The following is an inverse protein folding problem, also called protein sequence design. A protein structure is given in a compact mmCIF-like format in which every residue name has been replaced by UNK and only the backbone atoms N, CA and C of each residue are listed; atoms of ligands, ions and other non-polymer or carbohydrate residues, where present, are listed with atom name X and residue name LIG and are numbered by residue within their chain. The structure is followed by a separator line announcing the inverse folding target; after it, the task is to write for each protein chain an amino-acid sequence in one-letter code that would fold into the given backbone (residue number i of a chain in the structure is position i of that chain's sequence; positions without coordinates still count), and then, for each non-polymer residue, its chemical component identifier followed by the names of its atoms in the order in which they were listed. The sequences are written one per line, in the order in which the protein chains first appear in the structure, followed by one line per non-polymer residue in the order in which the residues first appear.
data_IF_283844565631
#
_entry.id   IF_283844565631
#
_cell.length_a   1.000
_cell.length_b   1.000
_cell.length_c   1.000
_cell.angle_alpha   90.00
_cell.angle_beta   90.00
_cell.angle_gamma   90.00
#
_symmetry.space_group_name_H-M   'P 1'
#
loop_
_entity.id
_entity.type
_entity.pdbx_description
1 polymer ?
#
# COMPACT_ATOMS: atom_id res chain seq x y z
N UNK A 1 4.03 53.31 27.17
CA UNK A 1 3.08 52.75 28.41
C UNK A 1 2.06 53.57 28.04
N UNK A 2 0.88 53.19 28.17
CA UNK A 2 -0.28 53.41 28.64
C UNK A 2 -0.69 54.56 29.64
N UNK A 3 -0.52 55.84 30.24
CA UNK A 3 -0.13 56.16 31.44
C UNK A 3 -2.17 55.99 32.00
N UNK A 4 -1.93 55.07 32.78
CA UNK A 4 -3.01 54.95 33.84
C UNK A 4 -3.43 55.77 34.20
N UNK A 5 -4.37 56.65 33.85
CA UNK A 5 -4.97 57.88 34.40
C UNK A 5 -5.68 57.98 36.06
N UNK A 6 -5.39 58.17 36.94
CA UNK A 6 -5.87 58.15 38.33
C UNK A 6 -6.24 59.44 38.43
N UNK A 7 -7.71 59.57 39.01
CA UNK A 7 -8.60 60.72 39.59
C UNK A 7 -7.69 60.89 40.85
N UNK A 8 -7.14 62.17 41.80
CA UNK A 8 -6.69 62.29 42.63
C UNK A 8 -7.91 62.94 43.70
N UNK A 9 -8.46 62.45 44.65
CA UNK A 9 -9.05 62.78 45.54
C UNK A 9 -8.60 62.82 46.79
N UNK A 10 -8.32 63.83 47.35
CA UNK A 10 -7.73 64.31 48.33
C UNK A 10 -5.64 63.67 48.55
N UNK A 11 -5.56 62.64 49.17
CA UNK A 11 -3.92 62.02 49.50
C UNK A 11 -4.10 60.91 48.70
N UNK A 12 -5.07 60.45 48.24
CA UNK A 12 -5.45 59.53 47.33
C UNK A 12 -5.75 59.50 45.94
N UNK A 13 -4.99 58.36 45.24
CA UNK A 13 -4.55 57.60 44.17
C UNK A 13 -5.90 57.13 43.71
N UNK A 14 -7.29 57.23 42.96
CA UNK A 14 -8.26 56.78 42.69
C UNK A 14 -8.37 56.17 41.29
N UNK A 15 -8.22 54.73 40.74
CA UNK A 15 -8.19 54.41 39.43
C UNK A 15 -10.02 53.94 38.73
N UNK A 16 -10.43 54.59 37.58
CA UNK A 16 -11.74 53.78 37.47
C UNK A 16 -11.34 52.07 37.31
N UNK A 17 -12.43 51.49 37.47
CA UNK A 17 -12.64 49.86 37.23
C UNK A 17 -11.65 49.79 35.89
N UNK A 18 -12.17 50.48 34.92
CA UNK A 18 -11.41 50.08 33.64
C UNK A 18 -10.14 50.65 33.32
N UNK A 19 -9.58 51.68 34.05
CA UNK A 19 -8.16 52.13 34.11
C UNK A 19 -7.24 50.86 34.86
N UNK A 20 -7.76 50.38 35.80
CA UNK A 20 -7.17 49.37 36.96
C UNK A 20 -6.86 48.07 36.19
N UNK A 21 -8.21 47.72 35.20
CA UNK A 21 -8.17 46.50 34.60
C UNK A 21 -7.20 46.61 33.43
N UNK A 22 -6.72 47.56 32.78
CA UNK A 22 -6.17 47.97 31.43
C UNK A 22 -4.87 47.99 31.98
N UNK A 23 -4.57 48.48 33.57
CA UNK A 23 -3.15 48.41 33.86
C UNK A 23 -2.83 46.97 34.48
N UNK A 24 -3.35 45.88 35.01
CA UNK A 24 -3.58 44.78 35.46
C UNK A 24 -3.28 43.68 33.92
N UNK A 25 -3.96 44.29 32.45
CA UNK A 25 -3.99 43.29 31.13
C UNK A 25 -2.28 43.79 30.79
N UNK A 26 -2.05 45.24 30.67
CA UNK A 26 -0.60 45.32 30.24
C UNK A 26 0.67 45.04 31.42
N UNK A 27 0.00 44.43 32.19
CA UNK A 27 1.15 44.34 33.38
C UNK A 27 1.19 42.70 32.73
N UNK A 28 0.28 41.49 32.80
CA UNK A 28 0.22 40.44 32.84
C UNK A 28 0.67 39.89 31.28
N UNK A 29 0.55 40.89 30.00
CA UNK A 29 1.00 40.73 28.77
C UNK A 29 2.85 40.83 28.72
N UNK A 30 3.28 41.37 29.63
CA UNK A 30 4.81 40.97 29.89
C UNK A 30 5.29 39.92 29.98
N UNK A 31 4.54 39.19 30.87
CA UNK A 31 4.92 38.05 31.31
C UNK A 31 5.41 36.88 30.25
N UNK A 32 6.43 36.00 30.23
CA UNK A 32 6.44 35.05 29.18
C UNK A 32 5.23 34.20 29.09
N UNK A 33 5.24 33.45 27.88
CA UNK A 33 4.64 31.87 27.34
C UNK A 33 5.28 31.37 28.17
N UNK A 34 4.53 30.51 29.09
CA UNK A 34 4.74 28.86 29.94
C UNK A 34 3.98 27.95 29.37
N UNK A 35 4.60 26.37 29.91
CA UNK A 35 3.75 25.54 29.94
C UNK A 35 2.96 25.28 31.36
N UNK A 36 2.28 24.86 31.52
CA UNK A 36 0.79 24.47 32.86
C UNK A 36 0.57 23.34 32.09
N UNK A 37 0.82 22.33 33.58
CA UNK A 37 0.28 20.87 33.43
C UNK A 37 -0.78 21.08 34.52
N UNK A 38 -1.76 19.87 33.93
CA UNK A 38 -3.35 20.32 34.79
C UNK A 38 -4.23 18.50 34.04
N UNK A 39 -5.13 18.62 34.82
CA UNK A 39 -5.82 17.64 34.56
C UNK A 39 -7.59 18.60 33.90
N UNK A 40 -7.67 17.85 32.51
CA UNK A 40 -8.80 19.15 31.91
C UNK A 40 -9.92 18.33 32.66
N UNK A 41 -11.03 19.96 32.96
CA UNK A 41 -12.21 19.67 33.46
C UNK A 41 -13.46 20.87 33.05
N UNK A 42 -14.05 20.52 32.97
CA UNK A 42 -15.41 21.33 32.41
C UNK A 42 -15.12 21.83 31.06
N UNK A 43 -14.88 21.10 29.78
CA UNK A 43 -14.70 21.22 28.36
C UNK A 43 -15.91 21.25 27.94
N UNK A 44 -15.32 22.64 27.55
CA UNK A 44 -17.02 23.49 26.83
C UNK A 44 -17.05 23.63 25.14
N UNK A 45 -17.18 23.17 24.18
CA UNK A 45 -17.15 22.90 22.91
C UNK A 45 -18.33 23.25 22.12
N UNK A 46 -18.83 24.67 22.60
CA UNK A 46 -19.96 25.00 21.70
C UNK A 46 -20.31 25.24 20.48
N UNK A 47 -20.47 25.09 19.17
CA UNK A 47 -20.44 25.31 17.55
C UNK A 47 -20.41 26.46 17.56
N UNK A 48 -21.35 27.32 18.04
CA UNK A 48 -21.48 29.02 18.44
C UNK A 48 -20.34 30.20 18.60
N UNK A 49 -19.20 29.26 19.73
CA UNK A 49 -18.60 29.97 19.86
C UNK A 49 -17.04 30.04 19.49
N UNK A 50 -16.61 31.38 19.20
CA UNK A 50 -14.97 31.67 18.45
C UNK A 50 -13.69 30.98 19.12
N UNK A 51 -14.28 30.55 20.58
CA UNK A 51 -13.28 30.17 21.34
C UNK A 51 -13.66 28.50 22.27
N UNK A 52 -12.85 27.90 22.51
CA UNK A 52 -13.13 26.71 23.25
C UNK A 52 -12.64 27.20 24.79
N UNK A 53 -13.54 27.02 25.64
CA UNK A 53 -13.43 26.78 27.02
C UNK A 53 -12.78 25.28 27.81
N UNK A 54 -11.67 25.32 28.63
CA UNK A 54 -11.57 24.37 29.51
C UNK A 54 -11.00 25.27 30.92
N UNK A 55 -11.23 23.96 31.76
CA UNK A 55 -10.49 24.58 33.17
C UNK A 55 -9.91 23.53 33.31
N UNK A 56 -8.13 23.60 33.91
CA UNK A 56 -7.04 23.17 34.26
C UNK A 56 -7.33 23.23 35.62
N UNK A 57 -7.11 21.66 36.20
CA UNK A 57 -7.14 21.46 37.55
C UNK A 57 -6.01 20.30 38.16
N UNK A 58 -5.13 21.02 39.01
CA UNK A 58 -4.30 20.55 39.61
C UNK A 58 -4.30 19.37 40.50
N UNK A 59 -3.49 18.20 40.00
CA UNK A 59 -4.48 16.83 40.59
C UNK A 59 -3.78 16.76 42.02
N UNK A 60 -2.98 17.68 42.92
CA UNK A 60 -2.52 17.41 43.77
C UNK A 60 -3.19 18.02 44.79
N UNK A 61 -3.61 19.54 44.36
CA UNK A 61 -4.35 20.90 45.59
C UNK A 61 -5.23 21.00 44.93
N UNK A 62 -5.75 20.50 44.03
CA UNK A 62 -6.77 20.80 43.11
C UNK A 62 -7.31 22.76 42.88
N UNK A 63 -5.97 22.96 42.46
CA UNK A 63 -6.29 24.29 41.90
C UNK A 63 -6.55 24.61 40.65
N UNK A 64 -7.28 25.37 40.52
CA UNK A 64 -8.02 25.62 38.99
C UNK A 64 -7.64 26.64 38.30
N UNK A 65 -7.51 26.35 37.09
CA UNK A 65 -6.54 27.67 35.73
C UNK A 65 -7.87 27.01 34.81
N UNK A 66 -8.55 28.49 34.79
CA UNK A 66 -9.38 28.96 33.26
C UNK A 66 -8.28 29.07 32.07
N UNK A 67 -8.65 27.76 30.98
CA UNK A 67 -7.97 28.51 29.63
C UNK A 67 -8.87 28.69 28.69
N UNK A 68 -8.41 29.58 27.65
CA UNK A 68 -9.08 29.90 26.71
C UNK A 68 -8.24 29.56 25.27
N UNK A 69 -9.12 28.88 24.02
CA UNK A 69 -8.13 28.64 22.71
C UNK A 69 -9.14 29.03 21.80
N UNK A 70 -8.60 29.95 20.85
CA UNK A 70 -9.42 29.98 19.34
C UNK A 70 -9.86 28.67 18.73
N UNK A 71 -10.89 28.13 18.38
CA UNK A 71 -11.44 27.56 17.96
C UNK A 71 -10.92 26.76 16.94
N UNK A 72 -10.29 27.18 15.99
CA UNK A 72 -9.60 26.94 14.53
C UNK A 72 -8.17 26.37 15.29
N UNK A 73 -7.42 27.03 16.04
CA UNK A 73 -6.53 26.86 16.28
C UNK A 73 -6.63 25.08 17.36
N UNK A 74 -7.65 25.26 18.53
CA UNK A 74 -7.79 23.78 19.14
C UNK A 74 -8.51 22.44 17.73
N UNK A 75 -9.32 23.12 16.79
CA UNK A 75 -9.72 22.00 15.85
C UNK A 75 -8.56 21.83 15.25
N UNK A 76 -7.21 22.34 15.21
CA UNK A 76 -6.12 21.87 14.18
C UNK A 76 -5.00 21.49 14.83
N UNK A 77 -5.16 21.22 16.27
CA UNK A 77 -4.34 19.83 17.02
C UNK A 77 -5.08 18.69 16.34
N UNK A 78 -6.60 18.65 16.43
CA UNK A 78 -6.91 17.39 16.03
C UNK A 78 -6.91 16.55 17.34
N UNK A 79 -7.26 17.05 18.74
CA UNK A 79 -7.13 16.69 20.02
C UNK A 79 -8.53 16.43 20.40
N UNK A 80 -9.33 15.17 20.72
CA UNK A 80 -10.30 14.86 20.89
C UNK A 80 -10.15 14.79 22.77
N UNK A 81 -10.17 15.41 22.94
CA UNK A 81 -9.94 16.15 24.72
C UNK A 81 -11.03 15.53 25.18
N UNK A 82 -11.38 14.64 26.81
CA UNK A 82 -12.04 14.15 27.41
C UNK A 82 -11.90 15.03 28.43
N UNK A 83 -12.77 14.77 29.61
CA UNK A 83 -12.68 15.62 31.29
C UNK A 83 -11.82 14.51 31.92
N UNK A 84 -11.18 14.76 33.01
CA UNK A 84 -10.14 13.75 33.23
C UNK A 84 -8.85 13.70 32.61
N UNK A 85 -8.32 13.71 31.35
CA UNK A 85 -7.46 13.82 31.06
C UNK A 85 -6.13 14.91 31.29
N UNK A 86 -4.95 14.49 31.27
CA UNK A 86 -3.79 15.53 31.84
C UNK A 86 -3.03 15.95 30.74
N UNK A 87 -3.29 16.97 30.55
CA UNK A 87 -2.37 17.99 29.63
C UNK A 87 -1.20 19.33 29.90
N UNK A 88 -0.12 18.89 28.86
CA UNK A 88 0.61 19.87 29.24
C UNK A 88 -0.42 21.17 28.41
N UNK A 89 -0.15 22.78 28.68
CA UNK A 89 -0.80 23.80 28.04
C UNK A 89 0.02 24.88 27.88
N UNK A 90 0.71 25.04 26.86
CA UNK A 90 1.22 26.49 26.11
C UNK A 90 0.69 27.77 26.55
N UNK A 91 0.87 28.54 26.59
CA UNK A 91 0.20 29.72 26.54
C UNK A 91 0.83 31.13 27.36
N UNK A 92 -0.12 32.37 27.64
CA UNK A 92 0.21 32.88 28.80
C UNK A 92 -0.90 33.89 29.32
N UNK A 93 -1.17 34.28 30.58
CA UNK A 93 -1.94 34.81 31.14
C UNK A 93 -2.65 35.71 30.58
N UNK A 94 -3.86 36.16 30.74
CA UNK A 94 -4.37 37.25 29.90
C UNK A 94 -5.75 37.51 30.83
N UNK A 95 -6.08 38.86 30.93
CA UNK A 95 -6.90 39.52 31.41
C UNK A 95 -8.22 39.80 30.56
N UNK A 96 -9.30 39.39 30.53
CA UNK A 96 -10.42 40.34 29.54
C UNK A 96 -11.10 41.58 30.21
N UNK A 97 -10.63 42.19 29.83
CA UNK A 97 -10.24 43.89 30.58
C UNK A 97 -11.93 44.26 30.97
N UNK A 98 -12.93 43.57 30.23
CA UNK A 98 -14.62 44.31 29.70
C UNK A 98 -14.72 43.54 31.44
N UNK A 99 -14.72 42.29 31.60
CA UNK A 99 -15.59 41.69 32.57
C UNK A 99 -14.15 41.46 33.59
N UNK A 100 -12.94 41.59 33.57
CA UNK A 100 -12.00 41.21 34.62
C UNK A 100 -11.71 40.03 34.97
N UNK A 101 -12.08 39.00 33.88
CA UNK A 101 -11.32 37.76 34.29
C UNK A 101 -10.24 37.44 33.67
N UNK A 102 -9.69 36.85 34.66
CA UNK A 102 -8.18 36.19 34.47
C UNK A 102 -8.31 34.85 33.89
N UNK A 103 -7.88 34.33 32.78
CA UNK A 103 -7.51 33.46 32.06
C UNK A 103 -6.17 33.39 31.78
N UNK A 104 -5.80 32.19 30.91
CA UNK A 104 -4.57 31.47 30.60
C UNK A 104 -5.36 31.17 28.93
N UNK A 105 -4.39 32.24 28.11
CA UNK A 105 -4.47 32.09 26.58
C UNK A 105 -3.96 30.83 25.94
N UNK A 106 -4.63 29.71 25.77
CA UNK A 106 -3.89 28.76 25.20
C UNK A 106 -3.21 28.81 23.67
N UNK A 107 -2.19 28.75 23.18
CA UNK A 107 -1.41 28.53 21.88
C UNK A 107 -1.49 27.18 21.51
N UNK A 108 -1.18 26.38 22.22
CA UNK A 108 -1.10 25.18 21.95
C UNK A 108 -0.79 23.88 22.84
N UNK A 109 -1.84 22.68 22.77
CA UNK A 109 -2.32 21.83 23.89
C UNK A 109 -1.64 20.40 23.63
N UNK A 110 -0.97 20.04 24.55
CA UNK A 110 -0.39 18.85 24.45
C UNK A 110 -0.73 17.54 25.68
N UNK A 111 -1.34 16.42 24.97
CA UNK A 111 -1.13 15.08 26.45
C UNK A 111 0.32 14.75 27.14
N UNK A 112 0.08 15.09 28.35
CA UNK A 112 0.59 14.71 29.79
C UNK A 112 1.61 13.44 28.81
N UNK A 113 2.99 13.46 28.91
CA UNK A 113 3.91 12.52 28.45
C UNK A 113 4.10 12.15 27.37
N UNK A 114 3.67 12.79 26.39
CA UNK A 114 2.89 12.27 24.92
C UNK A 114 4.24 12.67 24.25
N UNK A 115 5.17 13.35 24.36
CA UNK A 115 6.90 13.34 24.57
C UNK A 115 7.84 12.77 24.92
N UNK A 116 7.62 12.37 26.07
CA UNK A 116 8.33 11.20 26.41
C UNK A 116 8.28 9.66 26.10
N UNK A 117 7.04 9.36 25.83
CA UNK A 117 6.51 7.87 24.95
C UNK A 117 7.17 8.79 23.66
N UNK A 118 7.21 9.62 22.89
CA UNK A 118 7.59 9.09 21.49
C UNK A 118 9.33 9.19 21.63
N UNK A 119 9.81 9.43 22.56
CA UNK A 119 11.29 9.37 22.53
C UNK A 119 11.55 8.16 23.03
N UNK A 120 10.52 7.55 24.07
CA UNK A 120 10.99 5.87 24.35
C UNK A 120 10.77 5.53 22.94
N UNK A 121 9.91 5.63 22.18
CA UNK A 121 9.36 4.64 20.91
C UNK A 121 10.66 4.50 20.25
N UNK A 122 11.17 6.03 19.98
CA UNK A 122 12.10 5.90 18.84
C UNK A 122 13.51 5.60 19.71
N UNK A 123 13.69 5.22 20.50
CA UNK A 123 15.04 5.01 21.42
C UNK A 123 14.49 2.90 20.82
N UNK A 124 13.22 2.26 21.44
CA UNK A 124 12.95 1.18 21.05
C UNK A 124 13.06 0.83 19.14
N UNK A 125 12.46 1.84 18.80
CA UNK A 125 12.52 1.52 17.30
C UNK A 125 13.95 1.66 16.64
N UNK A 126 15.60 2.20 17.07
CA UNK A 126 16.47 2.43 16.99
C UNK A 126 17.00 0.87 17.34
N UNK A 127 16.83 0.31 18.69
CA UNK A 127 17.44 -0.75 19.55
C UNK A 127 16.68 -1.83 18.29
N UNK A 128 15.30 -2.32 18.26
CA UNK A 128 14.69 -2.55 17.67
C UNK A 128 15.90 -3.68 15.89
N UNK A 129 15.96 -1.82 15.26
CA UNK A 129 16.52 -2.00 14.07
C UNK A 129 18.08 -2.28 14.34
N UNK A 130 19.03 -2.09 15.34
CA UNK A 130 19.90 -2.62 15.46
C UNK A 130 20.20 -4.03 15.51
N UNK A 131 18.89 -4.53 15.92
CA UNK A 131 18.59 -6.30 15.82
C UNK A 131 18.33 -7.03 14.80
N UNK A 132 18.32 -6.32 13.75
CA UNK A 132 18.01 -6.73 12.90
C UNK A 132 16.29 -7.12 12.36
N UNK A 133 15.51 -6.45 12.95
CA UNK A 133 14.14 -7.24 13.34
C UNK A 133 13.22 -6.90 11.84
N UNK A 134 13.31 -5.74 11.61
CA UNK A 134 13.01 -5.10 10.31
C UNK A 134 13.24 -5.52 8.84
N UNK A 135 14.30 -6.14 9.02
CA UNK A 135 15.06 -6.48 7.95
C UNK A 135 14.19 -8.04 7.07
N UNK A 136 13.70 -8.83 7.86
CA UNK A 136 13.23 -9.89 7.15
C UNK A 136 11.69 -9.25 6.37
N UNK A 137 11.70 -10.13 5.55
CA UNK A 137 10.71 -10.35 4.18
C UNK A 137 10.74 -11.41 3.88
N UNK A 138 9.19 -11.78 3.88
CA UNK A 138 9.35 -13.38 3.30
C UNK A 138 8.13 -13.11 2.53
N UNK A 139 8.40 -13.76 1.47
CA UNK A 139 7.33 -13.83 0.23
C UNK A 139 5.90 -13.97 0.34
N UNK A 140 4.95 -13.75 -0.28
CA UNK A 140 3.59 -13.78 0.50
C UNK A 140 3.04 -15.28 -0.14
N UNK A 141 2.48 -16.24 -0.23
CA UNK A 141 2.18 -17.42 -0.83
C UNK A 141 0.84 -17.03 -1.63
N UNK A 142 1.16 -17.44 -2.73
CA UNK A 142 0.30 -16.91 -4.28
C UNK A 142 -0.63 -17.47 -4.24
N UNK A 143 -0.87 -18.41 -3.28
CA UNK A 143 -2.11 -19.56 -3.55
C UNK A 143 -2.21 -19.91 -2.07
N UNK A 144 -2.65 -19.12 -1.10
CA UNK A 144 -3.04 -19.49 0.39
C UNK A 144 -4.45 -20.37 0.51
N UNK A 145 -3.94 -21.52 1.26
CA UNK A 145 -5.08 -22.04 1.93
C UNK A 145 -6.33 -21.27 2.59
N UNK A 146 -5.49 -21.09 3.95
CA UNK A 146 -6.05 -20.35 4.92
C UNK A 146 -5.42 -19.22 5.23
N UNK A 147 -6.22 -17.63 5.61
CA UNK A 147 -6.08 -16.33 5.74
C UNK A 147 -5.90 -16.63 7.14
N UNK A 148 -5.40 -16.20 7.94
CA UNK A 148 -5.67 -16.01 9.26
C UNK A 148 -5.55 -14.38 9.31
N UNK A 149 -6.92 -13.91 10.26
CA UNK A 149 -7.07 -12.51 10.81
C UNK A 149 -7.29 -11.86 11.70
N UNK A 150 -6.39 -11.26 12.66
CA UNK A 150 -6.12 -10.41 13.94
C UNK A 150 -6.95 -9.50 13.64
N UNK A 151 -7.65 -8.88 14.35
CA UNK A 151 -9.23 -7.50 14.21
C UNK A 151 -9.32 -7.11 15.17
N UNK A 152 -10.14 -6.18 15.43
CA UNK A 152 -10.69 -6.12 16.83
C UNK A 152 -12.39 -6.26 16.53
N UNK A 153 -13.28 -5.97 17.44
CA UNK A 153 -14.42 -6.63 17.13
C UNK A 153 -15.38 -5.26 16.49
N UNK A 154 -14.44 -4.42 15.66
CA UNK A 154 -14.58 -3.21 15.09
C UNK A 154 -15.57 -3.96 14.15
N UNK A 155 -16.99 -4.06 13.76
CA UNK A 155 -17.49 -4.65 12.65
C UNK A 155 -17.47 -3.65 11.20
N UNK A 156 -16.97 -2.76 11.06
CA UNK A 156 -16.30 -2.28 10.08
C UNK A 156 -15.17 -3.12 9.34
N UNK A 157 -13.93 -2.68 10.00
CA UNK A 157 -12.74 -3.41 9.36
C UNK A 157 -12.58 -4.73 9.60
N UNK A 158 -13.48 -5.39 10.39
CA UNK A 158 -13.36 -7.21 9.84
C UNK A 158 -14.43 -7.10 8.70
N UNK A 159 -15.58 -6.78 8.33
CA UNK A 159 -16.24 -7.09 7.41
C UNK A 159 -15.30 -6.42 6.00
N UNK A 160 -14.85 -5.15 5.85
CA UNK A 160 -13.73 -4.66 4.99
C UNK A 160 -12.96 -6.01 4.42
N UNK A 161 -12.24 -6.68 5.21
CA UNK A 161 -11.29 -7.42 5.05
C UNK A 161 -11.95 -9.09 4.47
N UNK A 162 -12.92 -9.13 5.28
CA UNK A 162 -13.87 -10.18 4.84
C UNK A 162 -14.61 -10.27 3.43
N UNK A 163 -14.91 -8.69 3.27
CA UNK A 163 -15.85 -8.83 1.38
C UNK A 163 -14.50 -8.95 0.75
N UNK A 164 -13.55 -8.08 0.87
CA UNK A 164 -12.52 -7.45 -0.11
C UNK A 164 -11.58 -9.04 -0.41
N UNK A 165 -11.63 -10.29 0.65
CA UNK A 165 -11.02 -11.49 0.26
C UNK A 165 -12.19 -12.14 -0.46
N UNK A 166 -13.22 -12.49 -0.12
CA UNK A 166 -14.32 -13.06 -0.92
C UNK A 166 -14.81 -12.66 -1.63
N UNK A 167 -14.73 -11.29 -2.47
CA UNK A 167 -15.13 -10.73 -3.44
C UNK A 167 -13.72 -11.16 -4.32
N UNK A 168 -12.67 -11.09 -4.13
CA UNK A 168 -11.97 -11.23 -5.19
C UNK A 168 -11.34 -12.81 -5.07
N UNK A 169 -11.42 -13.44 -3.79
CA UNK A 169 -10.77 -14.94 -4.21
C UNK A 169 -12.67 -16.22 -3.35
N UNK A 170 -12.59 -15.57 -4.04
CA UNK A 170 -14.15 -16.89 -3.26
C UNK A 170 -13.54 -18.39 -2.29
N UNK A 171 -13.00 -18.84 -3.12
CA UNK A 171 -12.09 -20.26 -2.49
C UNK A 171 -11.72 -19.58 -1.20
N UNK A 172 -11.31 -18.40 -0.70
CA UNK A 172 -10.07 -18.26 0.38
C UNK A 172 -11.31 -18.48 1.42
N UNK A 173 -10.51 -19.16 2.42
CA UNK A 173 -10.58 -19.99 4.03
C UNK A 173 -10.28 -18.79 5.04
N UNK A 174 -10.88 -18.29 5.53
CA UNK A 174 -9.78 -17.36 6.58
C UNK A 174 -10.89 -17.78 7.83
N UNK A 175 -9.85 -17.82 8.93
CA UNK A 175 -9.97 -17.85 10.67
C UNK A 175 -10.15 -16.57 11.38
N UNK A 176 -10.67 -16.36 11.43
CA UNK A 176 -10.98 -14.87 12.57
C UNK A 176 -10.58 -15.09 14.00
N UNK A 177 -9.58 -14.14 13.86
CA UNK A 177 -9.08 -14.34 15.98
C UNK A 177 -9.54 -12.86 16.29
N UNK A 178 -10.80 -12.66 16.90
CA UNK A 178 -11.43 -11.33 17.40
C UNK A 178 -10.73 -10.88 18.33
N UNK A 179 -10.04 -10.07 19.08
CA UNK A 179 -8.90 -9.53 19.76
C UNK A 179 -8.96 -7.99 19.96
N UNK A 180 -8.92 -7.61 21.15
CA UNK A 180 -8.49 -6.24 21.86
C UNK A 180 -7.32 -5.24 20.97
N UNK A 181 -8.31 -4.58 20.01
CA UNK A 181 -6.80 -3.60 19.50
C UNK A 181 -6.49 -2.24 19.46
N UNK A 182 -6.92 -1.65 21.21
CA UNK A 182 -7.09 -0.53 21.54
C UNK A 182 -7.08 -0.78 23.06
N UNK A 183 -6.37 0.30 23.78
CA UNK A 183 -5.50 0.36 25.16
C UNK A 183 -4.81 -0.98 25.58
N UNK A 184 -5.11 -0.48 27.16
CA UNK A 184 -3.68 -1.10 27.48
C UNK A 184 -3.52 -3.36 27.74
N UNK A 185 -4.93 -3.52 27.30
CA UNK A 185 -5.11 -5.11 27.21
C UNK A 185 -4.94 -5.85 25.41
N UNK A 186 -4.17 -4.60 24.42
CA UNK A 186 -4.43 -5.01 23.24
C UNK A 186 -2.98 -5.69 22.42
N UNK A 187 -2.14 -5.06 22.88
CA UNK A 187 -0.76 -6.03 22.90
C UNK A 187 -0.96 -7.26 23.56
N UNK A 188 -1.04 -7.61 24.33
CA UNK A 188 -0.57 -9.19 25.10
C UNK A 188 -2.16 -9.69 23.94
N UNK A 189 -3.02 -9.14 24.45
CA UNK A 189 -4.25 -10.54 23.55
C UNK A 189 -4.22 -10.45 22.01
N UNK A 190 -3.33 -9.58 21.28
CA UNK A 190 -2.88 -9.82 19.71
C UNK A 190 -1.79 -10.60 19.57
N UNK A 191 -0.78 -10.54 20.62
CA UNK A 191 0.26 -11.74 21.05
C UNK A 191 -0.69 -13.00 21.11
N UNK A 192 -1.20 -13.38 21.62
CA UNK A 192 -2.01 -14.45 22.14
C UNK A 192 -2.60 -14.88 21.07
N UNK A 193 -3.35 -14.30 20.50
CA UNK A 193 -4.14 -14.27 18.67
C UNK A 193 -3.29 -14.96 17.45
N UNK A 194 -1.90 -14.30 17.49
CA UNK A 194 -1.31 -14.28 16.25
C UNK A 194 -0.61 -15.93 17.23
N UNK A 195 -0.46 -16.53 18.25
CA UNK A 195 -0.07 -17.52 18.83
C UNK A 195 -0.84 -18.28 18.41
N UNK A 196 -2.48 -18.45 18.57
CA UNK A 196 -3.69 -19.28 18.21
C UNK A 196 -3.53 -19.54 17.16
N UNK A 197 -3.27 -18.41 15.99
CA UNK A 197 -3.57 -18.93 14.18
C UNK A 197 -2.56 -19.17 14.35
N UNK A 198 -1.30 -19.26 15.02
CA UNK A 198 -0.25 -20.27 14.61
C UNK A 198 0.11 -21.80 14.38
N UNK A 199 -0.77 -22.29 15.32
CA UNK A 199 -1.20 -23.37 15.77
C UNK A 199 -1.92 -24.28 15.02
N UNK A 200 -2.50 -23.16 14.13
CA UNK A 200 -3.66 -24.03 13.06
C UNK A 200 -2.21 -24.18 12.24
N UNK A 201 -2.28 -25.71 11.87
CA UNK A 201 -1.30 -26.29 10.55
C UNK A 201 -1.52 -25.11 9.46
N UNK A 202 -2.92 -25.32 8.94
CA UNK A 202 -3.23 -24.82 7.24
C UNK A 202 -3.17 -23.01 7.28
N UNK A 203 -2.53 -22.22 8.01
CA UNK A 203 -2.76 -20.82 8.17
C UNK A 203 -1.35 -20.81 7.03
N UNK A 204 -1.18 -19.77 6.31
CA UNK A 204 -0.29 -19.57 5.35
C UNK A 204 0.14 -18.11 5.22
N UNK A 205 -0.93 -17.60 6.06
CA UNK A 205 -0.70 -16.11 5.91
C UNK A 205 -1.53 -15.49 6.83
N UNK A 206 -0.83 -14.80 8.01
CA UNK A 206 -2.07 -13.95 8.54
C UNK A 206 -1.94 -12.29 8.33
N UNK A 207 -2.69 -11.93 8.30
CA UNK A 207 -3.54 -10.16 8.16
C UNK A 207 -3.30 -9.69 9.59
N UNK A 208 -2.71 -8.90 9.97
CA UNK A 208 -3.04 -7.89 11.10
C UNK A 208 -3.63 -6.60 10.92
N UNK A 209 -5.34 -6.33 11.23
CA UNK A 209 -6.10 -5.55 10.57
C UNK A 209 -6.45 -4.49 11.81
N UNK A 210 -6.70 -3.35 11.88
CA UNK A 210 -7.17 -2.19 12.61
C UNK A 210 -8.19 -1.78 11.86
N UNK A 211 -9.07 -1.09 12.23
CA UNK A 211 -9.80 0.29 11.81
C UNK A 211 -9.25 1.78 12.06
N UNK A 212 -9.88 2.47 11.42
CA UNK A 212 -9.25 3.93 11.89
C UNK A 212 -9.46 3.77 13.44
N UNK A 213 -8.63 5.03 13.80
CA UNK A 213 -8.96 5.68 15.35
C UNK A 213 -7.53 6.82 15.56
N UNK A 214 -7.72 7.00 16.79
CA UNK A 214 -6.60 8.13 17.42
C UNK A 214 -5.29 7.34 17.27
N UNK A 215 -3.81 8.41 17.30
CA UNK A 215 -2.67 7.85 17.40
C UNK A 215 -2.25 7.19 18.78
N UNK A 216 -2.93 7.39 19.81
CA UNK A 216 -3.13 6.05 21.26
C UNK A 216 -3.34 5.18 20.61
N UNK A 217 -4.52 5.05 20.33
CA UNK A 217 -4.87 3.64 20.22
C UNK A 217 -3.91 2.81 19.21
N UNK A 218 -2.55 3.38 18.34
CA UNK A 218 -1.25 2.93 17.31
C UNK A 218 -0.60 2.62 18.47
N UNK A 219 -0.59 2.88 19.57
CA UNK A 219 0.58 2.82 20.99
C UNK A 219 0.93 1.46 21.39
N UNK A 220 -0.39 0.66 21.23
CA UNK A 220 -0.01 -0.66 21.54
C UNK A 220 0.53 -1.79 20.28
N UNK A 221 0.54 -1.21 18.98
CA UNK A 221 1.27 -2.10 18.20
C UNK A 221 2.52 -1.58 18.10
N UNK A 222 3.14 -0.90 18.89
CA UNK A 222 4.63 -0.45 19.14
C UNK A 222 5.20 -1.03 20.41
N UNK A 223 4.48 -1.93 21.21
CA UNK A 223 4.73 -2.95 22.16
C UNK A 223 5.60 -4.02 21.20
N UNK A 224 7.08 -3.79 22.21
CA UNK A 224 8.14 -4.68 21.95
C UNK A 224 7.55 -6.14 21.89
N UNK A 225 6.71 -6.49 23.12
CA UNK A 225 7.03 -7.48 22.76
C UNK A 225 5.81 -8.38 21.37
N UNK A 226 4.65 -7.68 21.29
CA UNK A 226 4.05 -7.89 19.75
C UNK A 226 5.55 -7.77 18.46
N UNK A 227 5.90 -6.62 18.90
CA UNK A 227 6.64 -6.24 17.76
C UNK A 227 7.77 -7.97 17.54
N UNK A 228 8.39 -8.73 18.54
CA UNK A 228 9.42 -9.40 18.42
C UNK A 228 8.12 -10.68 17.93
N UNK A 229 7.09 -11.01 18.54
CA UNK A 229 6.01 -11.77 17.95
C UNK A 229 6.09 -11.89 16.12
N UNK A 230 5.82 -10.39 15.66
CA UNK A 230 5.28 -10.23 14.51
C UNK A 230 7.03 -10.68 13.63
N UNK A 231 7.80 -9.74 13.90
CA UNK A 231 9.26 -10.53 13.58
C UNK A 231 9.41 -12.17 13.01
N UNK A 232 9.27 -12.66 14.39
CA UNK A 232 9.69 -14.08 14.44
C UNK A 232 8.32 -15.08 14.13
N UNK A 233 7.52 -14.64 13.72
CA UNK A 233 6.34 -15.49 13.32
C UNK A 233 6.89 -16.86 12.78
N UNK A 234 5.95 -17.58 12.75
CA UNK A 234 5.77 -18.71 11.73
C UNK A 234 5.94 -18.64 10.28
N UNK A 235 4.63 -17.91 10.04
CA UNK A 235 4.25 -17.58 8.92
C UNK A 235 4.11 -15.92 8.63
N UNK A 236 4.23 -15.17 6.98
CA UNK A 236 4.12 -13.91 6.95
C UNK A 236 3.09 -13.33 7.50
N UNK A 237 2.76 -12.08 8.04
CA UNK A 237 2.36 -11.31 8.29
C UNK A 237 2.04 -9.92 7.23
N UNK A 238 0.88 -9.83 6.91
CA UNK A 238 0.57 -8.41 6.66
C UNK A 238 0.03 -7.20 8.03
N UNK A 239 1.23 -6.31 8.01
CA UNK A 239 0.12 -5.63 8.87
C UNK A 239 -0.57 -4.17 8.01
N UNK A 240 -1.83 -3.92 8.55
CA UNK A 240 -2.96 -3.01 7.97
C UNK A 240 -3.17 -2.21 9.02
N UNK A 241 -2.02 -1.99 10.10
CA UNK A 241 -2.95 -1.18 11.03
C UNK A 241 -2.53 0.78 10.80
N UNK A 242 -1.12 0.99 10.30
CA UNK A 242 -1.04 2.30 10.41
C UNK A 242 -1.39 2.97 9.34
N UNK A 243 -1.23 4.56 9.36
CA UNK A 243 -1.90 4.88 7.82
C UNK A 243 -1.04 5.89 7.52
N UNK A 244 -0.80 6.54 6.55
CA UNK A 244 0.50 7.44 5.58
C UNK A 244 1.49 8.01 6.96
N UNK A 245 0.84 8.41 7.46
CA UNK A 245 1.45 9.58 8.37
C UNK A 245 2.07 8.76 9.78
N UNK A 246 1.43 7.85 10.70
CA UNK A 246 1.79 6.86 11.33
C UNK A 246 2.01 5.44 11.57
N UNK A 247 3.09 5.36 11.33
CA UNK A 247 3.66 3.68 11.21
C UNK A 247 4.42 3.12 12.34
N UNK A 248 3.02 2.62 12.97
CA UNK A 248 3.68 1.14 14.22
C UNK A 248 4.73 0.27 13.64
N UNK A 249 5.13 -0.06 15.13
CA UNK A 249 6.76 -0.73 14.74
C UNK A 249 6.10 -2.16 14.16
N UNK A 250 5.09 -2.00 14.52
CA UNK A 250 4.45 -3.80 13.82
C UNK A 250 4.65 -3.60 12.35
N UNK A 251 4.15 -2.60 11.48
CA UNK A 251 4.30 -2.39 10.29
C UNK A 251 6.14 -2.51 9.49
N UNK A 252 6.36 -2.29 10.58
CA UNK A 252 7.70 -2.35 10.09
C UNK A 252 8.78 -3.30 10.65
N UNK A 253 8.20 -4.25 11.48
CA UNK A 253 8.20 -5.66 11.26
C UNK A 253 7.27 -6.62 10.61
N UNK A 254 6.35 -6.14 9.95
CA UNK A 254 5.42 -7.29 9.59
C UNK A 254 6.42 -7.30 8.27
N UNK A 255 6.18 -8.55 7.25
CA UNK A 255 6.64 -8.92 6.05
C UNK A 255 6.10 -7.76 5.41
N UNK A 256 4.97 -7.78 5.27
CA UNK A 256 4.44 -6.74 3.61
C UNK A 256 3.21 -5.77 4.61
N UNK A 257 3.46 -4.39 4.58
CA UNK A 257 2.63 -3.53 5.19
C UNK A 257 1.69 -2.80 3.78
N UNK A 258 0.48 -2.79 4.62
CA UNK A 258 -0.37 -2.26 3.74
C UNK A 258 -0.95 -0.86 4.61
N UNK A 259 -1.91 -0.31 3.44
CA UNK A 259 -2.03 0.90 3.54
C UNK A 259 -4.20 0.76 4.39
N UNK A 260 -4.68 0.02 3.90
CA UNK A 260 -5.65 -0.52 4.58
C UNK A 260 -6.53 -1.68 4.87
N UNK A 261 -6.99 -2.30 5.84
CA UNK A 261 -7.50 -3.28 5.37
C UNK A 261 -7.83 -3.84 4.08
N UNK A 262 -8.62 -3.42 3.63
CA UNK A 262 -8.66 -4.11 1.91
C UNK A 262 -7.70 -3.98 1.51
N UNK A 263 -6.52 -2.93 1.38
CA UNK A 263 -5.10 -3.40 0.55
C UNK A 263 -4.43 -4.28 1.41
N UNK A 264 -4.37 -4.85 2.61
CA UNK A 264 -4.14 -6.54 2.90
C UNK A 264 -4.86 -7.20 2.14
N UNK A 265 -5.98 -7.27 2.18
CA UNK A 265 -6.89 -8.39 1.59
C UNK A 265 -6.28 -8.79 0.30
N UNK A 266 -6.20 -7.67 -0.49
CA UNK A 266 -5.84 -7.62 -2.26
C UNK A 266 -4.51 -8.55 -2.62
N UNK A 267 -3.49 -7.85 -0.94
CA UNK A 267 -2.66 -8.80 -1.40
C UNK A 267 -1.97 -10.09 -0.71
N UNK A 268 -3.36 -10.66 -0.13
CA UNK A 268 -2.81 -11.91 0.38
C UNK A 268 -3.94 -13.34 -0.48
N UNK A 269 -4.26 -12.40 -1.96
CA UNK A 269 -5.13 -13.71 -2.26
C UNK A 269 -4.95 -13.12 -3.66
N UNK A 270 -4.83 -14.43 -4.65
CA UNK A 270 -4.95 -13.48 -5.89
C UNK A 270 -6.45 -12.94 -6.16
N UNK A 271 -6.21 -12.39 -7.93
CA UNK A 271 -7.81 -12.42 -8.25
C UNK A 271 -7.93 -13.11 -9.04
N UNK A 272 -9.46 -13.75 -8.43
CA UNK A 272 -9.85 -15.10 -9.58
C UNK A 272 -10.71 -14.92 -10.79
N UNK A 273 -11.13 -13.59 -11.22
CA UNK A 273 -11.44 -13.06 -12.88
C UNK A 273 -10.07 -13.37 -13.32
N UNK A 274 -9.11 -12.11 -12.93
CA UNK A 274 -7.90 -12.27 -13.96
C UNK A 274 -7.04 -13.76 -13.91
N UNK A 275 -6.92 -14.84 -12.56
CA UNK A 275 -6.38 -16.13 -13.21
C UNK A 275 -7.57 -17.08 -13.93
N UNK A 276 -8.64 -16.19 -14.30
CA UNK A 276 -9.43 -17.04 -14.83
C UNK A 276 -9.39 -16.92 -16.56
N UNK A 277 -9.43 -15.44 -16.89
CA UNK A 277 -9.05 -14.91 -18.31
C UNK A 277 -8.00 -15.50 -18.54
N UNK A 278 -6.52 -15.61 -17.42
CA UNK A 278 -5.14 -16.14 -17.70
C UNK A 278 -5.10 -17.29 -18.25
N UNK A 279 -6.05 -18.04 -17.83
CA UNK A 279 -6.81 -19.55 -18.32
C UNK A 279 -6.80 -19.92 -19.52
N UNK A 280 -8.15 -19.14 -19.50
CA UNK A 280 -8.61 -18.82 -20.91
C UNK A 280 -7.95 -18.66 -21.83
N UNK A 281 -7.19 -17.81 -21.80
CA UNK A 281 -6.33 -17.38 -23.04
C UNK A 281 -5.06 -18.19 -22.95
N UNK A 282 -4.62 -18.96 -22.17
CA UNK A 282 -3.58 -20.41 -22.14
C UNK A 282 -4.37 -21.07 -22.89
N UNK A 283 -5.43 -22.05 -22.21
CA UNK A 283 -6.30 -22.53 -23.21
C UNK A 283 -6.24 -22.38 -24.35
N UNK A 284 -6.39 -21.30 -25.16
CA UNK A 284 -6.59 -21.03 -26.50
C UNK A 284 -5.48 -20.93 -27.35
N UNK A 285 -4.30 -20.71 -26.60
CA UNK A 285 -3.45 -20.60 -26.98
C UNK A 285 -2.65 -22.42 -27.36
N UNK A 286 -2.91 -23.20 -26.61
CA UNK A 286 -2.78 -24.46 -26.19
C UNK A 286 -3.75 -25.12 -27.50
N UNK A 287 -4.92 -24.63 -27.62
CA UNK A 287 -5.84 -25.25 -28.61
C UNK A 287 -5.00 -24.67 -30.05
N UNK A 288 -4.48 -23.86 -30.14
CA UNK A 288 -4.61 -23.31 -31.56
C UNK A 288 -3.01 -23.51 -32.00
N UNK A 289 -1.96 -23.41 -31.12
CA UNK A 289 -0.56 -24.17 -31.47
C UNK A 289 -0.30 -25.11 -32.12
N UNK A 290 -0.99 -26.19 -31.94
CA UNK A 290 -0.70 -27.45 -32.57
C UNK A 290 -1.28 -27.20 -34.30
N UNK A 291 -2.57 -26.67 -34.15
CA UNK A 291 -3.11 -25.94 -35.80
C UNK A 291 -2.10 -25.11 -36.27
N UNK A 292 -1.89 -24.56 -35.84
CA UNK A 292 -0.48 -23.71 -36.75
C UNK A 292 0.88 -24.01 -37.29
N UNK A 293 1.07 -25.46 -36.39
CA UNK A 293 2.46 -26.06 -36.72
C UNK A 293 2.12 -26.96 -37.90
N UNK A 294 1.18 -27.67 -37.84
CA UNK A 294 0.26 -28.17 -39.19
C UNK A 294 0.49 -27.76 -40.08
N UNK A 295 -0.47 -26.60 -40.80
CA UNK A 295 -0.75 -25.76 -41.21
C UNK A 295 1.20 -25.37 -41.63
N UNK A 296 1.36 -25.14 -40.96
CA UNK A 296 3.24 -24.28 -41.05
C UNK A 296 3.71 -25.45 -41.93
N UNK A 297 4.22 -26.78 -41.58
CA UNK A 297 4.29 -28.19 -41.87
C UNK A 297 3.84 -28.49 -43.43
N UNK A 298 2.26 -28.57 -43.77
CA UNK A 298 2.15 -28.47 -44.81
C UNK A 298 2.22 -27.76 -46.15
N UNK A 299 2.36 -26.27 -45.20
CA UNK A 299 3.20 -24.87 -46.55
C UNK A 299 4.25 -24.97 -46.72
N UNK A 300 5.29 -25.68 -46.14
CA UNK A 300 6.61 -26.18 -46.07
C UNK A 300 6.60 -27.14 -47.01
N UNK A 301 5.65 -28.42 -47.10
CA UNK A 301 5.48 -29.82 -47.55
C UNK A 301 4.84 -29.38 -49.11
N UNK A 302 4.24 -28.46 -49.43
CA UNK A 302 3.54 -27.91 -50.64
C UNK A 302 4.66 -27.27 -51.41
N UNK A 303 4.86 -26.38 -51.02
CA UNK A 303 6.62 -25.46 -51.67
C UNK A 303 7.72 -26.40 -51.74
N UNK A 304 7.97 -27.24 -50.98
CA UNK A 304 8.83 -28.10 -51.78
C UNK A 304 8.50 -29.16 -52.77
N UNK A 305 7.30 -29.61 -52.75
CA UNK A 305 6.58 -30.77 -53.98
C UNK A 305 6.67 -29.33 -55.18
N UNK A 306 5.80 -28.14 -55.00
CA UNK A 306 5.88 -26.83 -56.18
C UNK A 306 7.78 -27.28 -56.79
N UNK A 307 8.65 -26.74 -55.44
CA UNK A 307 9.96 -26.68 -56.16
C UNK A 307 10.57 -28.07 -56.94
N UNK A 308 10.10 -29.22 -56.31
CA UNK A 308 10.50 -30.72 -56.96
C UNK A 308 9.90 -30.99 -58.11
N UNK A 309 8.43 -30.27 -58.68
CA UNK A 309 7.59 -30.65 -59.71
C UNK A 309 8.33 -29.40 -60.76
N UNK A 310 8.75 -28.23 -60.34
CA UNK A 310 9.13 -27.20 -61.27
C UNK A 310 10.92 -27.43 -61.39
N UNK A 311 11.77 -28.25 -61.32
CA UNK A 311 12.66 -28.97 -61.42
C UNK A 311 12.10 -30.51 -62.47
N UNK A 312 11.72 -31.05 -62.06
CA UNK A 312 11.55 -32.20 -63.00
C UNK A 312 11.74 -32.08 -64.26
N UNK A 313 12.87 -32.76 -64.96
CA UNK A 313 12.90 -33.10 -66.58
C UNK A 313 11.80 -33.32 -67.22
N UNK A 314 10.61 -34.14 -66.72
CA UNK A 314 9.61 -34.53 -66.96
C UNK A 314 8.01 -33.73 -67.45
N UNK A 315 8.12 -32.48 -66.41
CA UNK A 315 7.22 -31.30 -66.50
C UNK A 315 7.51 -30.68 -67.18
N UNK A 316 9.06 -30.37 -67.42
CA UNK A 316 9.62 -29.47 -68.86
C UNK A 316 9.38 -30.21 -69.84
N UNK A 317 9.53 -31.60 -70.48
CA UNK A 317 9.50 -32.57 -71.51
C UNK A 317 7.59 -32.06 -71.69
N UNK A 318 6.73 -32.36 -70.40
CA UNK A 318 5.43 -31.99 -70.68
C UNK A 318 5.07 -31.09 -71.44
N UNK A 319 5.53 -29.81 -71.47
CA UNK A 319 5.36 -28.41 -71.78
C UNK A 319 5.75 -28.45 -73.38
N UNK A 320 6.43 -30.12 -73.89
CA UNK A 320 6.58 -29.72 -75.57
C UNK A 320 8.09 -29.52 -75.60
N UNK A 321 9.00 -29.47 -74.26
CA UNK A 321 10.80 -28.87 -74.60
C UNK A 321 11.25 -31.01 -74.86
N UNK A 322 12.08 -30.73 -75.67
CA UNK A 322 12.99 -32.25 -75.89
C UNK A 322 14.45 -32.35 -75.06
N UNK A 323 14.31 -33.09 -74.75
CA UNK A 323 16.48 -33.11 -74.21
C UNK A 323 17.02 -33.75 -75.65
N UNK A 324 17.29 -33.29 -76.03
CA UNK A 324 18.54 -33.82 -77.02
C UNK A 324 20.21 -34.74 -76.39
N UNK A 325 19.89 -35.49 -77.14
CA UNK A 325 21.48 -36.19 -76.74
C UNK A 325 21.89 -36.56 -77.62
N UNK A 326 23.31 -36.26 -77.58
CA UNK A 326 24.66 -37.12 -78.61
C UNK A 326 25.57 -37.76 -77.55
N UNK A 327 25.54 -39.32 -78.45
CA UNK A 327 26.58 -40.11 -77.49
C UNK A 327 26.13 -40.25 -75.80
N UNK A 328 24.63 -40.05 -75.59
CA UNK A 328 24.64 -40.56 -74.62
C UNK A 328 24.65 -38.97 -73.43
N UNK A 329 25.16 -37.86 -73.93
CA UNK A 329 25.05 -36.50 -73.16
C UNK A 329 24.22 -35.74 -73.71
N UNK A 330 23.81 -34.92 -72.89
CA UNK A 330 22.30 -33.61 -73.03
C UNK A 330 23.63 -32.89 -73.72
N UNK A 331 23.26 -32.22 -75.06
CA UNK A 331 23.38 -31.41 -75.57
C UNK A 331 22.73 -30.31 -75.14
N UNK A 332 24.02 -28.96 -75.16
CA UNK A 332 23.20 -27.52 -74.35
C UNK A 332 23.23 -26.72 -75.17
N UNK A 333 23.71 -27.01 -76.19
CA UNK A 333 24.07 -25.41 -77.46
C UNK A 333 24.47 -26.16 -78.63
N UNK A 334 24.17 -25.22 -79.80
CA UNK A 334 24.69 -25.60 -80.84
C UNK A 334 25.74 -25.99 -81.44
N UNK A 335 26.98 -25.21 -80.80
CA UNK A 335 28.06 -25.52 -80.77
C UNK A 335 28.75 -26.89 -80.68
N UNK A 336 28.32 -27.92 -79.93
CA UNK A 336 28.35 -29.60 -79.24
C UNK A 336 27.87 -30.28 -80.21
N UNK A 337 27.35 -29.92 -81.71
CA UNK A 337 27.20 -30.92 -82.82
C UNK A 337 27.64 -30.23 -84.22
N UNK A 338 27.50 -30.91 -84.80
CA UNK A 338 27.88 -30.89 -86.34
C UNK A 338 26.74 -31.17 -87.38
N UNK A 339 26.58 -30.52 -88.54
CA UNK A 339 25.68 -31.13 -89.40
C UNK A 339 26.14 -32.40 -89.48
N UNK A 340 25.11 -33.43 -89.92
CA UNK A 340 25.52 -34.75 -90.46
C UNK A 340 25.56 -35.60 -88.74
N UNK A 341 25.31 -34.93 -87.48
CA UNK A 341 25.21 -35.83 -86.39
C UNK A 341 24.29 -36.38 -86.27
N UNK A 342 23.77 -37.45 -85.53
CA UNK A 342 23.08 -38.09 -85.33
C UNK A 342 22.94 -38.02 -83.62
N UNK A 343 21.39 -37.43 -83.23
CA UNK A 343 21.25 -37.24 -82.26
C UNK A 343 19.34 -38.09 -81.45
N UNK A 344 19.30 -38.41 -80.03
CA UNK A 344 18.89 -38.53 -79.55
C UNK A 344 17.62 -37.47 -78.91
N UNK A 345 16.59 -37.62 -79.15
CA UNK A 345 15.59 -36.93 -78.89
C UNK A 345 14.61 -37.47 -78.20
N UNK A 346 14.96 -36.87 -76.58
CA UNK A 346 13.64 -37.11 -75.77
C UNK A 346 12.44 -36.47 -75.73
N UNK A 347 11.59 -37.28 -75.81
CA UNK A 347 9.91 -36.08 -75.51
C UNK A 347 8.88 -36.12 -73.95
N UNK A 348 7.96 -35.92 -73.78
CA UNK A 348 7.68 -36.29 -72.81
C UNK A 348 6.85 -37.01 -72.94
N UNK A 349 6.74 -38.57 -74.06
CA UNK A 349 5.64 -39.41 -74.50
C UNK A 349 7.01 -39.82 -75.51
N UNK A 350 7.85 -41.40 -74.90
CA UNK A 350 8.86 -41.30 -75.99
C UNK A 350 9.76 -40.70 -76.63
N UNK A 351 10.60 -40.89 -77.50
CA UNK A 351 11.73 -40.03 -78.47
C UNK A 351 11.71 -41.01 -79.58
N UNK A 352 12.79 -40.14 -80.26
CA UNK A 352 13.13 -40.49 -81.83
C UNK A 352 14.51 -39.97 -82.36
N UNK A 353 15.21 -40.71 -82.83
CA UNK A 353 16.42 -40.52 -83.23
C UNK A 353 16.25 -39.35 -84.64
N UNK A 354 17.33 -38.32 -84.46
CA UNK A 354 16.93 -37.16 -85.71
C UNK A 354 18.34 -37.31 -86.01
N UNK A 355 18.66 -36.79 -87.41
CA UNK A 355 19.96 -36.25 -87.77
C UNK A 355 20.29 -34.24 -87.97
N UNK A 356 21.17 -33.99 -87.47
CA UNK A 356 21.38 -32.35 -87.42
C UNK A 356 21.74 -32.08 -88.92
N UNK A 357 20.71 -31.41 -89.58
CA UNK A 357 20.72 -30.64 -90.86
C UNK A 357 22.03 -29.45 -91.07
N UNK A 358 21.87 -28.85 -90.00
CA UNK A 358 22.17 -27.26 -90.13
C UNK A 358 22.46 -26.70 -88.49
N UNK A 359 23.42 -26.36 -88.39
CA UNK A 359 23.56 -25.31 -86.61
C UNK A 359 23.38 -24.15 -87.12
N UNK A 360 22.99 -23.28 -86.19
CA UNK A 360 22.62 -21.44 -86.06
C UNK A 360 23.37 -21.16 -85.17
#
# INVERSE_FOLDING_TARGET
MAKVEAAQYGDRKVYSVSAFNRGVADWLSRLPTVWVEGEVTELRRQQRWASVFLTLKDPVDGSCLRVSMPRSQFDALRLDLVDGERVHVYGRPELFEARGDFRFRALSIERFGLGDHLAALERLKRRLAAEGLFERRRPLPRFPRRVGLVTGNDAAAKRDVLTALTTRFPPARVVVAETYVQGPRAAPAIVDAIAALCEIDDIDVIVLARGGGSFEDLLPFSDERLVRVVASCRVPIVSAVGHEQDTPLTDLAADVRASTPSVAARLVVPDADELREHLEQTRDRLRRAPLLTVERKRARLDGAFGRLRALSPTSTLERGYAIVRRDGRIVRGSGEVEAGSRVDVELGQGGFGATVEETR
#
